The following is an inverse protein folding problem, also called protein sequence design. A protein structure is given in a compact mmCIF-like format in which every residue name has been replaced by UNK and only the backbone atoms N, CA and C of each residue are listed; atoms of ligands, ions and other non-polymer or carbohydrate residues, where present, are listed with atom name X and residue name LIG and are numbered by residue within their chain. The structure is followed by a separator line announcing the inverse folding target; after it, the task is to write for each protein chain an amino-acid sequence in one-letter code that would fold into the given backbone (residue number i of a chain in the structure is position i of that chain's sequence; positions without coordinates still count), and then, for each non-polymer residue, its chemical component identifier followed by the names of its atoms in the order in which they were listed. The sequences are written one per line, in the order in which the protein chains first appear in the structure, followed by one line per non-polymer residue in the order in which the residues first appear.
data_IF_941247821577
#
_entry.id   IF_941247821577
#
_cell.length_a   1.000
_cell.length_b   1.000
_cell.length_c   1.000
_cell.angle_alpha   90.00
_cell.angle_beta   90.00
_cell.angle_gamma   90.00
#
_symmetry.space_group_name_H-M   'P 1'
#
loop_
_entity.id
_entity.type
_entity.pdbx_description
1 polymer ?
#
# COMPACT_ATOMS: atom_id res chain seq x y z
N UNK A 1 65.23 -6.16 11.74
CA UNK A 1 64.54 -6.05 10.37
C UNK A 1 63.03 -6.76 9.97
N UNK A 2 62.00 -6.88 9.72
CA UNK A 2 61.33 -7.06 9.35
C UNK A 2 61.06 -7.90 8.08
N UNK A 3 61.20 -9.26 8.22
CA UNK A 3 60.63 -9.72 6.62
C UNK A 3 59.01 -10.27 6.95
N UNK A 4 58.46 -10.19 7.82
CA UNK A 4 57.20 -10.63 8.33
C UNK A 4 56.42 -9.84 7.48
N UNK A 5 56.51 -8.26 7.12
CA UNK A 5 55.11 -6.96 6.94
C UNK A 5 55.28 -7.10 5.16
N UNK A 6 56.33 -7.99 4.42
CA UNK A 6 56.15 -8.09 3.05
C UNK A 6 55.15 -8.80 2.42
N UNK A 7 54.84 -9.85 3.40
CA UNK A 7 53.79 -10.73 2.96
C UNK A 7 52.72 -10.34 3.17
N UNK A 8 52.75 -9.56 4.72
CA UNK A 8 50.83 -9.32 5.39
C UNK A 8 50.98 -8.07 4.11
N UNK A 9 51.84 -7.08 3.40
CA UNK A 9 51.47 -6.38 2.68
C UNK A 9 51.24 -6.58 1.47
N UNK A 10 51.41 -7.51 0.73
CA UNK A 10 51.54 -8.63 -0.45
C UNK A 10 49.57 -9.51 -0.04
N UNK A 11 49.07 -9.60 0.78
CA UNK A 11 47.95 -10.43 1.41
C UNK A 11 47.31 -9.10 1.24
N UNK A 12 47.48 -7.97 1.65
CA UNK A 12 46.75 -6.85 1.76
C UNK A 12 46.73 -6.56 0.46
N UNK A 13 47.41 -6.12 -0.24
CA UNK A 13 47.03 -5.59 -2.01
C UNK A 13 46.52 -6.63 -2.53
N UNK A 14 46.34 -7.76 -2.21
CA UNK A 14 45.96 -8.54 -3.35
C UNK A 14 44.62 -8.86 -2.63
N UNK A 15 44.31 -8.80 -1.60
CA UNK A 15 43.28 -8.46 -1.30
C UNK A 15 42.49 -6.97 -1.57
N UNK A 16 43.20 -6.20 -1.63
CA UNK A 16 42.52 -4.70 -2.33
C UNK A 16 42.16 -5.23 -3.30
N UNK A 17 43.07 -5.88 -4.15
CA UNK A 17 43.40 -5.96 -5.42
C UNK A 17 42.07 -6.89 -5.97
N UNK A 18 41.64 -8.32 -5.02
CA UNK A 18 40.69 -9.15 -5.63
C UNK A 18 39.53 -8.18 -5.05
N UNK A 19 39.43 -7.45 -4.14
CA UNK A 19 37.79 -6.41 -4.03
C UNK A 19 37.92 -5.56 -4.84
N UNK A 20 38.63 -4.88 -5.46
CA UNK A 20 38.49 -3.47 -6.86
C UNK A 20 38.49 -4.18 -7.44
N UNK A 21 38.81 -5.47 -8.03
CA UNK A 21 38.36 -6.33 -9.21
C UNK A 21 36.93 -6.56 -9.16
N UNK A 22 36.24 -7.28 -8.09
CA UNK A 22 35.15 -7.31 -7.69
C UNK A 22 34.09 -6.13 -7.62
N UNK A 23 34.23 -5.37 -7.38
CA UNK A 23 34.23 -4.16 -7.11
C UNK A 23 33.69 -3.68 -8.77
N UNK A 24 34.41 -3.39 -9.63
CA UNK A 24 34.36 -3.14 -10.80
C UNK A 24 33.79 -4.13 -11.71
N UNK A 25 33.34 -5.53 -11.22
CA UNK A 25 32.65 -6.53 -11.77
C UNK A 25 31.26 -6.61 -11.36
N UNK A 26 30.58 -5.90 -9.97
CA UNK A 26 29.51 -5.84 -9.75
C UNK A 26 28.66 -5.11 -10.23
N UNK A 27 27.69 -5.27 -11.47
CA UNK A 27 26.67 -4.14 -12.30
C UNK A 27 26.48 -3.66 -11.06
N UNK A 28 26.03 -2.32 -10.88
CA UNK A 28 24.98 -1.21 -9.93
C UNK A 28 23.68 -2.41 -9.67
N UNK A 29 23.12 -2.71 -8.69
CA UNK A 29 22.14 -3.31 -8.04
C UNK A 29 21.10 -2.13 -8.99
N UNK A 30 20.33 -2.41 -9.99
CA UNK A 30 19.00 -1.85 -10.51
C UNK A 30 17.84 -2.98 -10.49
N UNK A 31 17.24 -2.75 -10.19
CA UNK A 31 15.76 -3.19 -10.07
C UNK A 31 15.13 -3.50 -11.59
N UNK A 32 15.91 -2.14 -12.41
CA UNK A 32 14.71 -2.80 -13.77
C UNK A 32 15.38 -3.76 -14.65
N UNK A 33 16.74 -4.60 -14.57
CA UNK A 33 17.43 -4.80 -14.98
C UNK A 33 16.43 -5.75 -15.99
N UNK A 34 16.38 -6.06 -17.13
CA UNK A 34 15.79 -6.44 -18.03
C UNK A 34 15.75 -8.27 -18.04
N UNK A 35 16.60 -8.94 -17.46
CA UNK A 35 16.53 -10.20 -16.84
C UNK A 35 15.26 -10.29 -15.60
N UNK A 36 15.64 -9.64 -15.22
CA UNK A 36 14.98 -9.44 -14.12
C UNK A 36 13.20 -9.29 -14.02
N UNK A 37 13.23 -8.54 -15.07
CA UNK A 37 11.59 -8.24 -15.90
C UNK A 37 10.99 -9.27 -16.93
N UNK A 38 11.99 -10.28 -17.32
CA UNK A 38 12.43 -11.61 -18.55
C UNK A 38 11.80 -12.68 -17.35
N UNK A 39 12.05 -12.70 -16.01
CA UNK A 39 12.16 -14.21 -15.22
C UNK A 39 10.78 -13.36 -14.78
N UNK A 40 10.32 -12.48 -13.88
CA UNK A 40 9.02 -11.89 -13.35
C UNK A 40 7.70 -12.00 -14.41
N UNK A 41 7.95 -11.63 -15.54
CA UNK A 41 7.28 -11.30 -16.59
C UNK A 41 5.77 -11.53 -16.54
N UNK A 42 5.25 -13.11 -15.98
CA UNK A 42 3.80 -13.66 -15.91
C UNK A 42 3.23 -13.05 -14.82
N UNK A 43 4.00 -13.13 -13.34
CA UNK A 43 3.20 -12.53 -11.92
C UNK A 43 3.32 -11.09 -12.49
N UNK A 44 4.22 -10.12 -13.20
CA UNK A 44 3.97 -8.78 -13.74
C UNK A 44 2.66 -8.79 -14.24
N UNK A 45 2.45 -9.56 -15.35
CA UNK A 45 1.67 -9.64 -16.03
C UNK A 45 0.04 -9.91 -15.34
N UNK A 46 0.21 -10.80 -14.64
CA UNK A 46 -0.98 -11.22 -13.61
C UNK A 46 -1.30 -10.05 -12.78
N UNK A 47 -0.66 -9.53 -11.81
CA UNK A 47 -0.74 -8.61 -10.79
C UNK A 47 -1.12 -7.33 -11.18
N UNK A 48 -0.48 -7.06 -12.09
CA UNK A 48 -0.79 -5.66 -12.41
C UNK A 48 -1.74 -5.47 -13.84
N UNK A 49 -1.72 -6.35 -14.72
CA UNK A 49 -3.13 -6.47 -15.51
C UNK A 49 -4.49 -6.36 -14.84
N UNK A 50 -4.18 -6.79 -13.60
CA UNK A 50 -5.98 -6.83 -12.43
C UNK A 50 -5.94 -5.41 -12.20
N UNK A 51 -5.06 -4.62 -11.94
CA UNK A 51 -5.43 -2.98 -11.95
C UNK A 51 -5.78 -2.57 -12.82
N UNK A 52 -4.70 -2.52 -13.96
CA UNK A 52 -5.18 -1.76 -15.49
C UNK A 52 -6.23 -1.73 -15.70
N UNK A 53 -7.15 -3.17 -15.82
CA UNK A 53 -8.38 -3.76 -16.33
C UNK A 53 -9.23 -3.21 -15.43
N UNK A 54 -9.42 -2.81 -14.24
CA UNK A 54 -10.05 -2.16 -13.38
C UNK A 54 -10.36 -0.63 -13.72
N UNK A 55 -8.94 -0.01 -13.74
CA UNK A 55 -8.68 1.27 -14.26
C UNK A 55 -9.71 1.92 -15.36
N UNK A 56 -9.41 0.86 -16.30
CA UNK A 56 -9.93 0.90 -17.75
C UNK A 56 -11.73 0.81 -17.50
N UNK A 57 -12.07 -0.15 -16.44
CA UNK A 57 -13.26 0.01 -15.94
C UNK A 57 -14.00 1.02 -15.39
N UNK A 58 -13.13 1.58 -14.82
CA UNK A 58 -13.42 2.94 -14.04
C UNK A 58 -13.51 4.10 -15.18
N UNK A 59 -12.72 4.14 -15.96
CA UNK A 59 -13.07 5.13 -17.06
C UNK A 59 -14.20 5.30 -17.46
N UNK A 60 -14.22 3.59 -18.30
CA UNK A 60 -15.81 3.32 -19.15
C UNK A 60 -17.05 3.56 -18.18
N UNK A 61 -17.02 3.84 -16.83
CA UNK A 61 -18.23 3.88 -15.96
C UNK A 61 -18.22 5.74 -16.04
N UNK A 62 -16.93 6.15 -15.65
CA UNK A 62 -17.08 7.40 -16.05
C UNK A 62 -17.59 8.16 -17.06
N UNK A 63 -17.32 7.77 -18.37
CA UNK A 63 -17.41 8.21 -19.17
C UNK A 63 -18.89 7.65 -20.09
N UNK A 64 -19.40 6.38 -19.56
CA UNK A 64 -20.97 6.05 -19.96
C UNK A 64 -21.80 7.01 -18.44
N UNK A 65 -21.47 7.14 -17.54
CA UNK A 65 -22.14 8.58 -16.67
C UNK A 65 -22.37 10.24 -17.43
N UNK A 66 -21.59 10.38 -18.13
CA UNK A 66 -21.44 11.24 -18.83
C UNK A 66 -22.60 10.91 -20.74
N UNK A 67 -22.92 9.99 -20.77
CA UNK A 67 -23.68 9.92 -21.96
C UNK A 67 -25.28 9.70 -21.31
N UNK A 68 -26.20 9.98 -22.32
CA UNK A 68 -27.44 10.78 -22.45
C UNK A 68 -28.41 9.09 -22.06
N UNK A 69 -27.90 7.89 -22.43
CA UNK A 69 -28.21 7.04 -22.58
C UNK A 69 -28.41 6.31 -21.27
N UNK A 70 -27.31 6.86 -20.10
CA UNK A 70 -26.88 6.53 -18.88
C UNK A 70 -27.38 7.42 -17.89
N UNK A 71 -28.53 8.00 -18.11
CA UNK A 71 -29.24 9.40 -17.39
C UNK A 71 -29.82 8.70 -15.72
N UNK A 72 -30.41 7.99 -15.88
CA UNK A 72 -30.95 7.42 -14.21
C UNK A 72 -29.65 7.11 -13.61
N UNK A 73 -28.64 6.29 -14.28
CA UNK A 73 -27.45 6.12 -13.67
C UNK A 73 -26.67 6.80 -12.96
N UNK A 74 -26.15 7.85 -13.95
CA UNK A 74 -25.71 8.97 -13.43
C UNK A 74 -26.53 9.56 -12.26
N UNK A 75 -27.91 10.02 -11.98
CA UNK A 75 -28.68 10.52 -11.31
C UNK A 75 -28.45 9.98 -10.30
N UNK A 76 -28.55 8.59 -10.12
CA UNK A 76 -28.07 7.80 -8.74
C UNK A 76 -27.27 7.93 -8.38
N UNK A 77 -25.81 7.87 -8.81
CA UNK A 77 -24.27 7.66 -8.52
C UNK A 77 -24.13 9.29 -8.10
N UNK A 78 -24.75 10.04 -8.92
CA UNK A 78 -24.67 11.69 -7.94
C UNK A 78 -25.13 12.14 -6.69
N UNK A 79 -26.57 11.33 -6.42
CA UNK A 79 -27.37 11.29 -5.38
C UNK A 79 -26.67 10.00 -4.47
N UNK A 80 -26.31 9.36 -4.57
CA UNK A 80 -25.16 8.37 -3.62
C UNK A 80 -23.88 9.36 -3.12
N UNK A 81 -23.16 9.86 -4.07
CA UNK A 81 -22.34 10.73 -4.02
C UNK A 81 -22.58 11.56 -2.66
N UNK A 82 -23.47 12.64 -2.97
CA UNK A 82 -24.04 13.22 -2.29
C UNK A 82 -23.90 12.80 -0.86
N UNK A 83 -24.83 11.70 -0.74
CA UNK A 83 -25.06 10.63 0.53
C UNK A 83 -24.04 10.58 1.35
N UNK A 84 -22.81 10.34 0.34
CA UNK A 84 -22.01 10.13 1.04
C UNK A 84 -21.58 10.67 2.33
N UNK A 85 -21.83 12.17 2.23
CA UNK A 85 -21.20 13.23 3.36
C UNK A 85 -19.79 13.16 3.26
N UNK A 86 -18.72 12.44 2.44
CA UNK A 86 -17.04 12.15 2.74
C UNK A 86 -16.26 13.60 2.18
N UNK A 87 -16.00 14.49 3.25
CA UNK A 87 -15.34 15.48 3.48
C UNK A 87 -14.33 15.48 2.47
N UNK A 88 -14.33 17.25 2.00
CA UNK A 88 -12.88 17.91 1.04
C UNK A 88 -12.89 17.10 0.05
N UNK A 89 -12.71 15.80 -0.51
CA UNK A 89 -12.58 15.03 -1.37
C UNK A 89 -13.29 14.85 -2.43
N UNK A 90 -14.62 13.89 -1.90
CA UNK A 90 -15.52 13.63 -2.45
C UNK A 90 -16.57 15.42 -2.64
N UNK A 91 -16.71 15.75 -1.45
CA UNK A 91 -17.56 16.95 -1.33
C UNK A 91 -17.35 17.93 -2.59
N UNK A 92 -16.34 18.12 -2.93
CA UNK A 92 -15.76 18.95 -3.96
C UNK A 92 -15.54 18.02 -5.36
N UNK A 93 -15.78 17.06 -5.75
CA UNK A 93 -15.49 16.22 -6.75
C UNK A 93 -16.92 16.17 -7.24
N UNK A 94 -17.13 15.52 -8.35
CA UNK A 94 -17.83 15.02 -9.31
C UNK A 94 -17.90 13.82 -9.50
N UNK A 95 -18.96 13.07 -9.19
CA UNK A 95 -18.77 10.95 -9.25
C UNK A 95 -17.45 10.76 -10.63
N UNK A 96 -17.58 11.82 -11.72
CA UNK A 96 -16.80 11.23 -12.73
C UNK A 96 -15.30 11.87 -12.62
N UNK A 97 -15.07 12.90 -11.92
CA UNK A 97 -13.42 13.12 -11.79
C UNK A 97 -13.17 11.98 -10.33
N UNK A 98 -14.12 12.28 -9.75
CA UNK A 98 -13.41 10.56 -8.15
C UNK A 98 -13.39 9.26 -9.14
N UNK A 99 -13.96 8.76 -10.02
CA UNK A 99 -13.98 7.54 -10.60
C UNK A 99 -12.52 7.90 -11.35
N UNK A 100 -12.31 8.91 -12.14
CA UNK A 100 -11.14 9.25 -12.40
C UNK A 100 -9.66 9.39 -12.08
N UNK A 101 -9.90 9.71 -10.91
CA UNK A 101 -8.57 9.76 -9.63
C UNK A 101 -8.93 8.25 -9.06
N UNK A 102 -9.99 7.67 -8.43
CA UNK A 102 -9.70 5.90 -8.68
C UNK A 102 -8.98 5.59 -9.66
N UNK A 103 -9.07 5.18 -10.87
CA UNK A 103 -8.68 4.88 -12.18
C UNK A 103 -6.95 5.47 -11.88
N UNK A 104 -6.58 6.49 -12.20
CA UNK A 104 -5.25 6.92 -11.49
C UNK A 104 -4.26 6.54 -10.74
N UNK A 105 -5.25 6.24 -9.38
CA UNK A 105 -4.69 5.11 -8.39
C UNK A 105 -4.46 4.12 -8.60
N UNK A 106 -5.07 3.10 -9.15
CA UNK A 106 -5.35 1.78 -9.54
C UNK A 106 -4.18 1.91 -10.32
N UNK A 107 -3.58 2.49 -11.19
CA UNK A 107 -2.44 2.70 -12.47
C UNK A 107 -1.49 3.01 -11.20
N UNK A 108 -1.46 3.69 -10.37
CA UNK A 108 0.28 3.69 -9.61
C UNK A 108 -0.01 2.61 -8.77
N UNK A 109 -0.82 1.62 -8.43
CA UNK A 109 -0.96 0.59 -7.33
C UNK A 109 -0.35 -0.87 -8.78
N UNK A 110 -0.90 -0.44 -9.90
CA UNK A 110 0.09 -1.33 -10.93
C UNK A 110 1.45 -1.50 -10.56
N UNK A 111 1.91 -0.14 -10.98
CA UNK A 111 3.21 0.00 -11.37
C UNK A 111 4.05 -0.25 -9.77
N UNK A 112 3.23 0.10 -8.42
CA UNK A 112 4.24 -0.11 -7.19
C UNK A 112 4.29 -2.01 -7.15
N UNK A 113 3.73 -2.49 -7.83
CA UNK A 113 3.34 -3.89 -7.75
C UNK A 113 4.50 -4.31 -8.37
N UNK A 114 4.37 -3.93 -9.92
CA UNK A 114 5.92 -3.81 -10.60
C UNK A 114 7.13 -3.80 -10.08
N UNK A 115 7.13 -2.70 -8.90
CA UNK A 115 8.54 -2.22 -8.71
C UNK A 115 8.42 -3.65 -7.57
N UNK A 116 7.92 -3.24 -6.64
CA UNK A 116 7.39 -4.59 -5.16
C UNK A 116 7.86 -6.35 -5.59
N UNK A 117 7.26 -6.50 -7.24
CA UNK A 117 8.10 -7.87 -7.41
C UNK A 117 9.19 -7.89 -7.80
N UNK A 118 9.66 -7.08 -8.46
CA UNK A 118 11.59 -6.63 -9.05
C UNK A 118 12.18 -6.63 -8.02
N UNK A 119 11.97 -5.84 -7.23
CA UNK A 119 12.64 -5.63 -5.60
C UNK A 119 12.92 -7.19 -5.24
N UNK A 120 11.87 -7.89 -4.95
CA UNK A 120 11.56 -9.64 -4.64
C UNK A 120 12.22 -10.00 -5.33
N UNK A 121 12.25 -9.99 -6.26
CA UNK A 121 12.98 -10.45 -7.43
C UNK A 121 14.47 -10.58 -7.33
N UNK A 122 14.96 -9.20 -7.32
CA UNK A 122 16.44 -8.93 -7.04
C UNK A 122 16.74 -9.16 -5.75
N UNK A 123 15.78 -9.25 -4.99
CA UNK A 123 16.57 -9.95 -3.93
C UNK A 123 17.33 -11.04 -3.30
N UNK A 124 16.06 -11.60 -3.98
CA UNK A 124 16.16 -13.29 -4.39
C UNK A 124 17.50 -13.31 -4.98
N UNK A 125 18.15 -13.25 -5.91
CA UNK A 125 18.71 -13.05 -6.72
C UNK A 125 20.26 -12.97 -5.97
N UNK A 126 19.61 -11.33 -5.57
CA UNK A 126 21.38 -11.43 -4.49
C UNK A 126 21.26 -12.10 -3.27
N UNK A 127 20.55 -12.68 -2.80
CA UNK A 127 20.35 -13.64 -2.10
C UNK A 127 21.07 -15.39 -2.27
N UNK A 128 20.77 -15.82 -3.58
CA UNK A 128 21.15 -16.12 -4.10
C UNK A 128 22.52 -16.55 -4.46
N UNK A 129 23.13 -15.31 -5.25
CA UNK A 129 24.13 -15.43 -5.35
C UNK A 129 25.49 -15.23 -4.05
N UNK A 130 25.22 -14.60 -3.03
CA UNK A 130 25.72 -15.22 -1.96
C UNK A 130 25.60 -16.23 -1.30
N UNK A 131 25.00 -16.98 -0.85
CA UNK A 131 24.84 -18.50 -1.26
C UNK A 131 25.83 -19.13 -1.54
N UNK A 132 25.87 -18.84 -2.99
CA UNK A 132 26.75 -19.87 -3.95
C UNK A 132 28.53 -19.63 -3.71
N UNK A 133 28.14 -17.92 -3.52
CA UNK A 133 29.75 -17.46 -3.53
C UNK A 133 30.32 -18.04 -2.05
N UNK A 134 29.43 -17.99 -1.13
CA UNK A 134 30.00 -18.37 0.67
C UNK A 134 29.98 -20.00 0.19
N UNK A 135 29.06 -20.81 -0.29
CA UNK A 135 29.42 -22.22 -0.57
C UNK A 135 30.88 -22.65 -1.11
N UNK A 136 30.63 -21.68 -2.61
CA UNK A 136 31.83 -22.18 -3.20
C UNK A 136 33.70 -21.48 -2.24
N UNK A 137 33.38 -20.27 -1.43
CA UNK A 137 34.26 -19.93 -0.72
C UNK A 137 34.70 -21.36 1.04
N UNK A 138 33.64 -21.75 0.93
CA UNK A 138 34.08 -22.90 1.85
C UNK A 138 34.32 -24.35 1.01
N UNK A 139 34.07 -24.62 -0.06
CA UNK A 139 34.42 -25.72 -0.82
C UNK A 139 35.69 -25.31 -1.00
N UNK A 140 36.38 -23.86 -1.79
CA UNK A 140 38.06 -23.69 -1.56
C UNK A 140 38.41 -23.96 -0.35
N UNK A 141 37.77 -23.48 0.75
CA UNK A 141 38.51 -23.63 1.96
C UNK A 141 38.86 -25.22 2.31
N UNK A 142 38.17 -26.05 2.38
CA UNK A 142 38.32 -27.35 2.06
C UNK A 142 39.62 -28.52 1.35
N UNK A 143 39.47 -27.45 -0.25
CA UNK A 143 40.48 -27.90 -1.25
C UNK A 143 41.82 -26.66 -0.58
N UNK A 144 41.91 -26.33 0.89
CA UNK A 144 43.69 -25.74 0.70
C UNK A 144 44.88 -26.39 1.75
N UNK A 145 44.24 -27.66 1.67
CA UNK A 145 45.08 -29.03 1.55
C UNK A 145 45.93 -28.75 0.33
N UNK A 146 46.18 -28.20 -0.62
CA UNK A 146 46.82 -28.20 -1.99
C UNK A 146 47.16 -27.13 -2.51
N UNK A 147 48.25 -26.97 -3.51
CA UNK A 147 48.75 -25.93 -3.69
C UNK A 147 47.99 -25.02 -4.88
N UNK A 148 47.83 -23.72 -4.85
CA UNK A 148 46.92 -22.87 -4.88
C UNK A 148 47.32 -22.97 -6.96
N UNK A 149 47.26 -23.29 -7.52
CA UNK A 149 47.40 -23.17 -8.73
C UNK A 149 46.13 -21.98 -9.04
N UNK A 150 46.68 -20.98 -10.16
CA UNK A 150 45.17 -19.62 -9.99
C UNK A 150 43.83 -19.80 -10.67
N UNK A 151 42.97 -20.70 -9.65
CA UNK A 151 41.67 -20.27 -9.82
C UNK A 151 41.37 -18.69 -9.77
N UNK A 152 41.13 -18.44 -10.64
CA UNK A 152 40.63 -17.32 -10.79
C UNK A 152 39.10 -17.34 -10.72
N UNK A 153 38.47 -17.18 -9.20
CA UNK A 153 37.40 -17.66 -8.91
C UNK A 153 36.33 -16.38 -9.94
N UNK A 154 35.69 -16.39 -11.09
CA UNK A 154 34.97 -15.52 -11.91
C UNK A 154 33.86 -16.08 -10.93
N UNK A 155 33.44 -14.23 -10.94
CA UNK A 155 32.50 -14.35 -10.18
C UNK A 155 31.18 -14.64 -10.61
N UNK A 156 30.37 -15.91 -10.09
CA UNK A 156 29.20 -16.08 -10.77
C UNK A 156 28.09 -15.02 -10.59
N UNK A 157 28.17 -13.71 -11.00
CA UNK A 157 27.54 -12.67 -11.63
C UNK A 157 27.06 -12.83 -12.66
N UNK A 158 27.22 -13.76 -13.65
CA UNK A 158 26.28 -14.01 -14.67
C UNK A 158 24.83 -13.99 -14.59
N UNK A 159 23.84 -13.72 -14.94
CA UNK A 159 22.59 -13.33 -14.96
C UNK A 159 22.74 -14.17 -16.50
N UNK A 160 22.22 -15.88 -16.18
CA UNK A 160 22.04 -16.63 -17.04
C UNK A 160 20.63 -17.12 -17.16
N UNK A 161 20.37 -17.88 -18.31
CA UNK A 161 18.76 -17.86 -18.48
C UNK A 161 18.62 -19.22 -17.74
N UNK A 162 19.32 -19.15 -16.92
CA UNK A 162 18.36 -20.60 -15.72
C UNK A 162 17.85 -19.66 -14.90
N UNK A 163 17.70 -18.16 -14.55
CA UNK A 163 16.77 -17.54 -13.71
C UNK A 163 15.93 -17.62 -13.34
N UNK A 164 14.87 -18.07 -14.88
CA UNK A 164 13.56 -18.63 -14.17
C UNK A 164 13.17 -20.41 -14.09
N UNK A 165 14.15 -20.90 -13.58
CA UNK A 165 13.97 -22.17 -12.65
C UNK A 165 14.23 -21.67 -10.98
N UNK A 166 14.87 -20.44 -10.79
CA UNK A 166 15.46 -20.20 -9.48
C UNK A 166 13.89 -19.76 -8.53
N UNK A 167 13.06 -19.23 -9.64
CA UNK A 167 11.98 -18.46 -8.79
C UNK A 167 10.84 -18.98 -8.75
N UNK A 168 9.97 -18.77 -7.91
CA UNK A 168 8.81 -19.26 -7.03
C UNK A 168 7.66 -19.34 -8.40
N UNK A 169 6.78 -20.32 -8.63
CA UNK A 169 5.73 -21.00 -9.49
C UNK A 169 4.54 -19.39 -9.06
N UNK A 170 3.94 -19.10 -10.26
CA UNK A 170 3.25 -18.28 -9.79
C UNK A 170 2.36 -18.61 -8.57
N UNK A 171 1.89 -19.49 -8.35
CA UNK A 171 1.09 -20.37 -7.69
C UNK A 171 1.80 -20.11 -6.11
N UNK A 172 3.41 -19.99 -6.26
CA UNK A 172 4.02 -19.67 -4.92
C UNK A 172 4.45 -18.09 -4.50
N UNK A 173 4.22 -17.27 -5.62
CA UNK A 173 4.10 -15.84 -5.50
C UNK A 173 2.66 -15.79 -4.93
N UNK A 174 1.79 -16.40 -5.22
CA UNK A 174 0.54 -15.65 -4.08
C UNK A 174 -0.09 -16.20 -3.11
N UNK A 175 1.51 -17.07 -2.54
CA UNK A 175 1.22 -17.03 -0.71
C UNK A 175 2.44 -15.86 -0.18
N UNK A 176 3.02 -15.09 -0.92
CA UNK A 176 4.12 -14.28 -0.43
C UNK A 176 3.25 -13.36 0.31
N UNK A 177 3.58 -12.41 1.50
CA UNK A 177 3.23 -11.47 2.12
C UNK A 177 3.11 -10.13 0.63
N UNK A 178 3.95 -10.27 -0.32
CA UNK A 178 3.58 -9.01 -1.40
C UNK A 178 2.24 -9.10 -2.20
N UNK A 179 1.76 -10.19 -2.14
CA UNK A 179 0.52 -10.48 -2.71
C UNK A 179 -0.68 -10.29 -1.53
N UNK A 180 -0.44 -10.60 -0.67
CA UNK A 180 -1.19 -10.26 0.58
C UNK A 180 -1.55 -8.93 0.82
N UNK A 181 -0.27 -7.77 0.66
CA UNK A 181 -0.38 -6.51 0.99
C UNK A 181 -1.14 -5.92 -0.61
N UNK A 182 -0.94 -6.35 -2.02
CA UNK A 182 -1.58 -5.82 -2.93
C UNK A 182 -2.80 -6.11 -2.59
N UNK A 183 -3.44 -7.91 -2.34
CA UNK A 183 -5.03 -8.38 -2.52
C UNK A 183 -5.99 -6.84 -1.22
N UNK A 184 -5.28 -6.92 -0.50
CA UNK A 184 -5.85 -5.74 0.55
C UNK A 184 -5.67 -4.40 0.02
N UNK A 185 -4.61 -3.76 -0.68
CA UNK A 185 -4.79 -2.15 -0.83
C UNK A 185 -6.16 -2.65 -2.80
N UNK A 186 -5.68 -3.10 -3.56
CA UNK A 186 -6.81 -3.78 -4.34
C UNK A 186 -8.17 -3.74 -3.72
N UNK A 187 -8.11 -4.53 -2.85
CA UNK A 187 -9.89 -4.97 -2.14
C UNK A 187 -9.86 -3.37 -1.74
N UNK A 188 -9.56 -2.83 -0.82
CA UNK A 188 -9.78 -1.52 -0.36
C UNK A 188 -10.07 -0.16 -0.90
N UNK A 189 -9.60 -0.64 -2.51
CA UNK A 189 -9.59 0.90 -3.51
C UNK A 189 -10.77 0.08 -3.83
N UNK A 190 -11.13 -0.97 -4.46
CA UNK A 190 -12.15 -1.15 -5.17
C UNK A 190 -13.85 -1.12 -4.17
N UNK A 191 -13.42 -1.53 -2.78
CA UNK A 191 -14.50 -1.27 -2.31
C UNK A 191 -14.86 0.00 -1.87
N UNK A 192 -14.00 0.85 -1.47
CA UNK A 192 -14.26 2.52 -1.67
C UNK A 192 -14.91 2.95 -3.23
N UNK A 193 -14.84 2.50 -4.24
CA UNK A 193 -15.27 3.07 -5.30
C UNK A 193 -16.25 2.61 -5.08
N UNK A 194 -17.04 1.21 -4.69
CA UNK A 194 -18.45 0.69 -4.71
C UNK A 194 -19.00 1.60 -3.87
N UNK A 195 -18.51 1.68 -3.24
CA UNK A 195 -19.07 2.53 -1.92
C UNK A 195 -19.64 3.90 -1.96
N UNK A 196 -18.54 4.60 -2.93
CA UNK A 196 -19.00 5.85 -3.34
C UNK A 196 -20.73 5.84 -4.48
N UNK A 197 -20.28 5.08 -5.28
CA UNK A 197 -21.17 4.92 -6.10
C UNK A 197 -22.92 4.14 -6.10
N UNK A 198 -22.58 3.18 -5.43
CA UNK A 198 -23.31 1.99 -5.08
C UNK A 198 -24.52 2.51 -4.03
N UNK A 199 -23.33 3.04 -2.59
CA UNK A 199 -24.26 3.22 -0.98
C UNK A 199 -24.30 4.10 -0.55
N UNK A 200 -23.63 4.50 -0.89
CA UNK A 200 -23.63 6.26 -0.32
C UNK A 200 -23.65 6.76 0.75
N UNK A 201 -24.04 5.07 2.18
CA UNK A 201 -24.34 5.30 3.52
C UNK A 201 -24.34 3.59 3.58
N UNK A 202 -23.99 3.31 4.72
CA UNK A 202 -23.45 4.32 6.46
C UNK A 202 -21.86 4.59 5.83
N UNK A 203 -21.39 5.86 6.56
CA UNK A 203 -19.95 6.60 6.74
C UNK A 203 -19.04 5.23 6.70
N UNK A 204 -19.35 4.62 7.64
CA UNK A 204 -18.70 3.34 8.51
C UNK A 204 -17.94 2.52 6.81
N UNK A 205 -18.34 2.24 6.40
CA UNK A 205 -18.15 1.33 4.77
C UNK A 205 -17.15 2.18 4.13
N UNK A 206 -17.24 3.21 4.11
CA UNK A 206 -16.28 3.65 3.69
C UNK A 206 -14.99 4.37 3.75
N UNK A 207 -14.93 4.00 5.32
CA UNK A 207 -13.88 4.30 6.60
C UNK A 207 -13.02 2.96 6.38
N UNK A 208 -13.90 1.80 6.47
CA UNK A 208 -13.35 0.96 6.25
C UNK A 208 -12.80 0.32 5.02
N UNK A 209 -13.29 0.44 3.61
CA UNK A 209 -12.67 0.76 2.69
C UNK A 209 -11.05 1.32 2.71
N UNK A 210 -11.52 2.79 3.37
CA UNK A 210 -10.40 3.25 3.50
C UNK A 210 -8.97 2.83 4.09
N UNK A 211 -9.08 2.45 5.25
CA UNK A 211 -8.18 2.43 6.51
C UNK A 211 -8.14 0.63 5.65
N UNK A 212 -8.80 -0.10 5.14
CA UNK A 212 -8.09 -1.54 4.25
C UNK A 212 -7.26 -0.98 2.91
N UNK A 213 -7.19 0.00 2.41
CA UNK A 213 -6.12 0.43 1.56
C UNK A 213 -5.05 1.05 2.53
N UNK A 214 -5.17 1.54 2.71
CA UNK A 214 -4.51 2.76 3.77
C UNK A 214 -3.38 1.86 4.88
N UNK A 215 -3.69 0.60 5.26
CA UNK A 215 -2.81 -0.13 6.74
C UNK A 215 -1.66 -0.58 5.44
N UNK A 216 -1.83 -1.09 4.43
CA UNK A 216 -0.93 -1.89 3.46
C UNK A 216 0.42 -0.52 2.67
N UNK A 217 -0.51 0.01 2.38
CA UNK A 217 0.62 1.28 1.89
C UNK A 217 0.99 2.18 3.24
N UNK A 218 0.55 2.27 4.36
CA UNK A 218 1.83 2.51 5.02
C UNK A 218 2.63 1.52 5.84
N UNK A 219 2.37 0.39 5.22
CA UNK A 219 3.41 -0.77 5.60
C UNK A 219 4.32 -0.94 4.63
N UNK A 220 3.89 -0.50 3.30
CA UNK A 220 5.19 -0.28 2.74
C UNK A 220 5.59 0.52 2.54
N UNK A 221 5.55 2.11 3.07
CA UNK A 221 5.86 3.26 3.21
C UNK A 221 7.09 2.93 4.14
N UNK A 222 6.75 2.32 5.38
CA UNK A 222 7.57 1.86 6.45
C UNK A 222 9.02 1.02 6.18
N UNK A 223 8.44 0.17 4.80
CA UNK A 223 9.59 -0.86 4.30
C UNK A 223 10.76 0.35 3.53
N UNK A 224 10.43 1.52 3.74
CA UNK A 224 11.52 2.05 2.62
C UNK A 224 12.67 2.59 3.71
N UNK A 225 13.72 1.82 3.00
CA UNK A 225 14.89 2.20 3.97
C UNK A 225 16.47 3.33 3.36
N UNK A 226 15.47 4.37 2.92
CA UNK A 226 16.34 5.26 2.14
C UNK A 226 17.68 5.31 1.37
N UNK A 227 17.86 3.84 1.57
CA UNK A 227 19.10 3.69 0.44
C UNK A 227 18.91 2.76 -0.80
N UNK A 228 17.56 3.12 -1.23
CA UNK A 228 16.99 1.91 -2.50
C UNK A 228 17.87 2.47 -3.63
N UNK A 229 18.47 1.46 -4.45
CA UNK A 229 19.27 1.99 -5.93
C UNK A 229 18.39 2.73 -6.62
N UNK A 230 17.59 2.33 -7.08
CA UNK A 230 16.38 3.58 -7.92
C UNK A 230 15.01 4.14 -7.00
N UNK A 231 15.38 5.48 -7.07
CA UNK A 231 14.41 6.44 -6.95
C UNK A 231 12.96 6.33 -6.94
N UNK A 232 12.71 6.08 -8.42
CA UNK A 232 11.13 6.12 -8.39
C UNK A 232 10.10 5.22 -8.10
N UNK A 233 10.48 3.81 -7.07
CA UNK A 233 9.89 3.26 -6.64
C UNK A 233 9.34 3.92 -4.90
N UNK A 234 10.73 4.30 -4.57
CA UNK A 234 10.34 5.36 -3.54
C UNK A 234 9.45 6.29 -3.59
N UNK A 235 9.45 7.14 -4.63
CA UNK A 235 8.18 8.21 -4.94
C UNK A 235 6.84 7.51 -5.34
N UNK A 236 7.01 6.54 -6.33
CA UNK A 236 5.52 5.62 -6.18
C UNK A 236 4.68 5.20 -4.73
N UNK A 237 5.94 4.66 -4.34
CA UNK A 237 5.24 4.54 -2.97
C UNK A 237 4.87 5.01 -1.89
N UNK A 238 5.58 6.41 -1.97
CA UNK A 238 5.15 7.84 -1.01
C UNK A 238 4.12 7.83 -1.70
N UNK A 239 3.50 8.85 -3.06
CA UNK A 239 2.46 9.02 -3.63
C UNK A 239 1.38 8.16 -3.06
N UNK A 240 1.27 7.08 -3.16
CA UNK A 240 0.57 5.95 -2.78
C UNK A 240 -0.14 6.00 -1.45
N UNK A 241 0.35 6.10 -0.43
CA UNK A 241 1.19 6.57 0.80
C UNK A 241 -0.10 7.76 1.19
N UNK A 242 0.75 8.86 0.48
CA UNK A 242 -0.18 10.20 0.84
C UNK A 242 -1.58 10.26 0.43
N UNK A 243 -2.08 9.33 -0.99
CA UNK A 243 -3.05 9.25 -1.28
C UNK A 243 -4.13 8.70 -0.77
N UNK A 244 -3.76 7.49 0.19
CA UNK A 244 -4.19 6.34 1.03
C UNK A 244 -4.53 7.11 2.33
N UNK A 245 -3.68 8.33 3.19
CA UNK A 245 -3.99 8.87 3.91
C UNK A 245 -4.83 10.25 3.98
N UNK A 246 -4.81 10.75 2.66
CA UNK A 246 -5.73 11.70 2.37
C UNK A 246 -7.41 11.19 2.16
N UNK A 247 -7.32 10.12 1.48
CA UNK A 247 -8.57 9.21 1.48
C UNK A 247 -9.00 9.02 2.54
N UNK A 248 -8.41 8.15 3.60
CA UNK A 248 -8.82 7.39 5.13
C UNK A 248 -9.02 9.09 5.64
N UNK A 249 -8.34 10.42 5.85
CA UNK A 249 -9.02 11.32 6.25
C UNK A 249 -10.55 11.59 5.49
N UNK A 250 -10.45 12.04 3.97
CA UNK A 250 -11.68 12.23 3.02
C UNK A 250 -13.31 11.43 4.22
N UNK A 251 -12.57 9.88 4.45
CA UNK A 251 -14.26 9.18 4.42
C UNK A 251 -14.11 9.38 6.49
N UNK A 252 -12.83 9.51 7.31
CA UNK A 252 -13.01 9.77 8.21
C UNK A 252 -12.88 10.83 9.07
N UNK A 253 -12.67 12.12 8.79
CA UNK A 253 -13.19 13.18 9.23
C UNK A 253 -14.65 13.32 9.33
N UNK A 254 -15.59 13.16 8.54
CA UNK A 254 -16.94 13.38 8.41
C UNK A 254 -17.68 12.36 10.12
N UNK A 255 -17.08 11.04 10.09
CA UNK A 255 -17.18 9.68 10.84
C UNK A 255 -16.89 10.59 12.45
N UNK A 256 -15.38 11.23 12.95
CA UNK A 256 -15.22 11.78 14.05
C UNK A 256 -16.03 12.97 14.02
N UNK A 257 -16.50 13.42 13.67
CA UNK A 257 -17.02 14.77 13.29
C UNK A 257 -18.40 14.31 13.85
N UNK A 258 -19.28 13.84 13.12
CA UNK A 258 -20.48 13.35 13.79
C UNK A 258 -20.61 12.70 15.26
N UNK A 259 -19.79 11.86 15.42
CA UNK A 259 -19.31 11.14 16.94
C UNK A 259 -18.97 12.48 17.98
N UNK A 260 -18.08 13.12 17.71
CA UNK A 260 -17.78 14.72 18.20
C UNK A 260 -19.10 15.17 18.70
N UNK A 261 -19.62 15.67 17.36
CA UNK A 261 -21.14 16.23 18.20
C UNK A 261 -22.51 15.61 18.79
N UNK A 262 -22.48 14.24 19.06
CA UNK A 262 -23.31 13.28 19.38
C UNK A 262 -22.71 13.13 20.56
N UNK A 263 -21.30 13.63 21.19
CA UNK A 263 -20.38 13.16 22.51
C UNK A 263 -20.96 14.55 23.05
N UNK A 264 -20.85 15.81 22.65
CA UNK A 264 -21.03 17.18 22.90
C UNK A 264 -21.94 17.03 23.13
N UNK A 265 -23.51 16.85 22.76
CA UNK A 265 -24.29 16.67 22.76
C UNK A 265 -25.01 15.97 24.15
N UNK A 266 -24.55 14.97 24.43
CA UNK A 266 -24.40 14.26 25.54
C UNK A 266 -24.12 14.19 26.87
N UNK A 267 -22.52 15.16 26.54
CA UNK A 267 -22.35 15.67 27.67
C UNK A 267 -23.17 17.14 28.29
N UNK A 268 -23.40 18.19 27.01
CA UNK A 268 -24.51 18.96 27.43
C UNK A 268 -25.74 18.75 27.86
N UNK A 269 -26.52 17.83 27.93
CA UNK A 269 -27.74 16.88 28.35
C UNK A 269 -26.95 16.10 29.83
N UNK A 270 -26.47 15.93 30.33
CA UNK A 270 -26.01 15.56 31.69
C UNK A 270 -25.40 16.57 32.39
N UNK A 271 -24.95 17.60 32.00
CA UNK A 271 -24.15 18.55 32.20
C UNK A 271 -25.83 20.03 32.95
N UNK A 272 -26.53 19.84 31.82
CA UNK A 272 -27.36 20.86 32.07
C UNK A 272 -28.24 19.48 33.07
N UNK A 273 -28.61 18.63 32.95
CA UNK A 273 -29.55 17.72 34.25
C UNK A 273 -28.54 17.63 35.48
N UNK A 274 -27.30 17.42 35.37
CA UNK A 274 -26.62 17.95 37.24
C UNK A 274 -27.00 19.02 37.62
N UNK A 275 -26.63 20.34 36.46
CA UNK A 275 -27.12 21.85 36.54
C UNK A 275 -28.23 22.12 37.49
N UNK A 276 -29.04 21.80 36.98
CA UNK A 276 -30.20 21.93 36.90
C UNK A 276 -31.33 21.00 38.14
N UNK A 277 -30.94 20.01 38.13
CA UNK A 277 -31.25 19.13 39.07
C UNK A 277 -31.96 19.31 40.61
N UNK A 278 -31.01 20.55 41.14
CA UNK A 278 -30.96 21.08 42.32
C UNK A 278 -31.46 22.26 42.55
N UNK A 279 -32.42 22.80 41.26
CA UNK A 279 -32.62 24.12 41.38
C UNK A 279 -34.42 24.34 41.82
N UNK A 280 -34.93 24.85 43.06
CA UNK A 280 -36.17 24.52 43.14
C UNK A 280 -37.12 25.12 42.00
N UNK A 281 -37.20 26.18 41.70
CA UNK A 281 -37.35 26.20 40.81
C UNK A 281 -38.01 25.37 39.55
N UNK A 282 -37.12 24.45 39.19
CA UNK A 282 -37.36 23.31 38.29
C UNK A 282 -38.19 21.89 39.45
N UNK A 283 -37.66 21.30 40.55
CA UNK A 283 -39.15 21.47 41.51
C UNK A 283 -40.41 21.47 41.61
N UNK A 284 -40.50 22.46 41.44
CA UNK A 284 -41.89 23.70 41.08
C UNK A 284 -43.07 22.95 40.14
N UNK A 285 -42.03 23.19 39.16
CA UNK A 285 -42.20 23.14 37.66
C UNK A 285 -42.55 21.58 37.36
N UNK A 286 -41.85 21.04 37.59
CA UNK A 286 -41.87 19.12 38.15
C UNK A 286 -42.83 18.81 38.31
N UNK A 287 -43.79 19.24 40.00
CA UNK A 287 -44.55 19.15 40.86
C UNK A 287 -45.58 19.81 39.85
N UNK A 288 -45.85 20.93 39.17
CA UNK A 288 -46.86 21.35 38.34
C UNK A 288 -47.51 20.56 37.43
N UNK A 289 -46.27 20.01 36.74
CA UNK A 289 -46.17 19.04 35.46
C UNK A 289 -46.94 17.86 35.98
N UNK A 290 -46.74 16.64 36.89
CA UNK A 290 -47.62 16.08 37.52
C UNK A 290 -48.80 15.94 38.19
N UNK A 291 -49.92 17.20 37.96
CA UNK A 291 -50.95 17.73 37.77
C UNK A 291 -51.58 18.33 36.82
N UNK A 292 -51.19 18.07 35.90
CA UNK A 292 -52.01 18.13 34.48
C UNK A 292 -53.21 17.23 34.47
N UNK A 293 -54.17 17.83 34.63
CA UNK A 293 -55.15 16.74 34.52
C UNK A 293 -55.79 15.69 33.36
N UNK A 294 -55.80 14.81 33.36
CA UNK A 294 -55.88 13.76 32.61
C UNK A 294 -57.04 14.29 32.01
N UNK A 295 -56.72 14.38 29.85
CA UNK A 295 -57.69 14.99 29.01
C UNK A 295 -58.68 13.76 29.07
N UNK A 296 -60.18 14.43 29.06
CA UNK A 296 -61.40 13.62 29.07
C UNK A 296 -61.13 12.97 27.71
N UNK A 297 -61.53 11.36 27.88
CA UNK A 297 -61.44 10.35 27.11
C UNK A 297 -62.81 11.14 25.83
N UNK A 298 -62.40 11.96 24.51
CA UNK A 298 -63.58 12.18 23.85
C UNK A 298 -64.18 10.58 23.20
N UNK A 299 -65.38 10.62 23.48
CA UNK A 299 -66.24 9.85 23.01
C UNK A 299 -66.49 9.31 21.54
#
# INVERSE_FOLDING_TARGET
MQHLDLEQQLRLRQTQQTTSLSTSAVPPLSYLHSTYHAAAKDVIVFFAGLPVVTAVLFVAVALLARSKSFANLAKLMKENHHRTNAGLIVANTTPTTFSLCMAAWMILLALQTVCNVLRGVAQQHYRSVQHTNASALADLSVLHTLPMEEVSPQPIWGLSANMTALYPSLLRWSMTPTAFVFAAQYAGMVCMWCYVFFAGHPLEAGVFGALVAFFPNFYEALLLNGNEPDRWPVWVTLVSFLLSLACLWAFGAPVVRREYRELKREMQGHTAEALYKDRPELRELRARAGHLPKKPKQK
#
